data_IF_779786156368
#
_entry.id   IF_779786156368
#
_cell.length_a   1.000
_cell.length_b   1.000
_cell.length_c   1.000
_cell.angle_alpha   90.00
_cell.angle_beta   90.00
_cell.angle_gamma   90.00
#
_symmetry.space_group_name_H-M   'P 1'
#
loop_
_entity.id
_entity.type
_entity.pdbx_description
1 polymer ?
#
# COMPACT_ATOMS: atom_id res chain seq x y z
N UNK A 1 36.63 12.55 -15.72
CA UNK A 1 35.51 11.38 -15.32
C UNK A 1 34.40 10.99 -14.95
N UNK A 2 34.01 12.15 -14.65
CA UNK A 2 32.52 12.35 -14.52
C UNK A 2 31.49 12.79 -15.52
N UNK A 3 32.09 12.82 -16.89
CA UNK A 3 31.47 13.36 -18.26
C UNK A 3 31.26 11.70 -19.15
N UNK A 4 32.34 10.94 -18.90
CA UNK A 4 32.35 9.94 -19.26
C UNK A 4 31.39 8.81 -18.79
N UNK A 5 30.88 9.26 -17.43
CA UNK A 5 30.34 8.11 -16.69
C UNK A 5 28.67 8.79 -17.03
N UNK A 6 28.53 9.75 -17.21
CA UNK A 6 27.07 10.49 -17.51
C UNK A 6 26.70 10.09 -19.19
N UNK A 7 27.91 9.75 -20.04
CA UNK A 7 27.36 9.53 -21.27
C UNK A 7 27.78 7.96 -21.41
N UNK A 8 27.91 7.19 -20.46
CA UNK A 8 27.64 5.92 -20.65
C UNK A 8 26.05 5.44 -20.12
N UNK A 9 25.71 6.18 -18.96
CA UNK A 9 24.51 5.97 -18.94
C UNK A 9 22.95 6.51 -19.88
N UNK A 10 23.48 7.69 -20.59
CA UNK A 10 22.49 8.53 -21.80
C UNK A 10 22.33 6.99 -22.56
N UNK A 11 23.45 5.68 -22.74
CA UNK A 11 23.40 4.99 -23.81
C UNK A 11 22.57 3.36 -23.64
N UNK A 12 22.23 3.50 -22.17
CA UNK A 12 21.54 2.18 -21.77
C UNK A 12 19.97 2.50 -21.98
N UNK A 13 19.62 0.81 -22.00
CA UNK A 13 18.16 0.39 -22.74
C UNK A 13 17.21 1.35 -21.51
N UNK A 14 16.48 2.21 -21.98
CA UNK A 14 15.42 2.93 -21.22
C UNK A 14 14.99 1.79 -19.53
N UNK A 15 14.99 0.57 -20.34
CA UNK A 15 14.36 -0.29 -19.04
C UNK A 15 15.32 -0.86 -17.77
N UNK A 16 16.93 -0.67 -18.33
CA UNK A 16 17.47 -1.40 -17.42
C UNK A 16 17.78 0.28 -16.52
N UNK A 17 17.83 0.84 -16.83
CA UNK A 17 17.88 2.50 -16.21
C UNK A 17 16.91 2.53 -14.61
N UNK A 18 15.46 2.18 -15.72
CA UNK A 18 14.46 2.23 -14.57
C UNK A 18 14.39 1.14 -13.80
N UNK A 19 15.26 -0.18 -13.78
CA UNK A 19 14.76 -1.26 -12.82
C UNK A 19 16.67 -1.00 -11.55
N UNK A 20 17.33 -0.36 -12.30
CA UNK A 20 18.17 0.17 -11.40
C UNK A 20 17.96 1.17 -10.50
N UNK A 21 17.29 2.52 -10.98
CA UNK A 21 16.52 3.58 -10.52
C UNK A 21 15.56 2.99 -9.02
N UNK A 22 14.47 1.90 -9.72
CA UNK A 22 13.86 1.21 -9.00
C UNK A 22 13.99 0.75 -7.71
N UNK A 23 15.42 0.28 -8.17
CA UNK A 23 16.35 -0.65 -6.83
C UNK A 23 17.05 0.39 -5.85
N UNK A 24 17.49 1.25 -6.53
CA UNK A 24 18.10 2.06 -5.69
C UNK A 24 17.14 3.31 -4.77
N UNK A 25 15.88 3.43 -5.12
CA UNK A 25 15.34 4.41 -4.36
C UNK A 25 13.75 3.19 -3.32
N UNK A 26 14.04 1.69 -3.92
CA UNK A 26 13.49 0.65 -3.06
C UNK A 26 14.53 0.75 -1.64
N UNK A 27 15.98 0.68 -2.04
CA UNK A 27 17.11 0.58 -1.06
C UNK A 27 17.07 1.82 -0.43
N UNK A 28 16.95 3.14 -0.65
CA UNK A 28 16.87 4.64 -0.04
C UNK A 28 15.54 3.86 1.21
N UNK A 29 14.53 4.09 0.45
CA UNK A 29 13.06 3.61 0.84
C UNK A 29 13.37 2.85 2.30
N UNK A 30 14.02 1.89 2.65
CA UNK A 30 14.16 0.54 3.19
C UNK A 30 15.43 1.21 4.26
N UNK A 31 16.34 1.94 4.26
CA UNK A 31 17.24 2.81 4.84
C UNK A 31 16.56 3.88 5.89
N UNK A 32 15.83 4.62 5.18
CA UNK A 32 15.32 5.75 5.99
C UNK A 32 13.72 5.05 7.32
N UNK A 33 13.46 3.64 6.31
CA UNK A 33 12.50 3.49 7.37
C UNK A 33 13.19 2.57 8.14
N UNK A 34 14.42 1.92 8.02
CA UNK A 34 15.12 1.23 8.98
C UNK A 34 15.75 2.26 10.69
N UNK A 35 15.93 3.77 9.76
CA UNK A 35 16.65 4.60 10.44
C UNK A 35 15.34 5.40 11.25
N UNK A 36 14.15 5.53 11.16
CA UNK A 36 13.11 5.49 11.22
C UNK A 36 12.51 4.62 12.57
N UNK A 37 12.36 3.30 12.37
CA UNK A 37 12.29 2.24 13.00
C UNK A 37 13.31 2.05 14.11
N UNK A 38 14.84 1.97 14.33
CA UNK A 38 15.80 2.49 15.24
C UNK A 38 15.66 3.39 16.32
N UNK A 39 15.16 4.74 15.88
CA UNK A 39 14.51 5.46 17.28
C UNK A 39 13.31 5.94 17.76
N UNK A 40 12.11 4.42 17.38
CA UNK A 40 11.36 4.40 17.44
C UNK A 40 11.44 3.15 19.12
N UNK A 41 12.05 3.68 19.92
CA UNK A 41 11.63 2.85 21.04
C UNK A 41 10.32 3.05 21.82
N UNK A 42 10.02 2.21 21.98
CA UNK A 42 8.95 1.41 22.45
C UNK A 42 7.83 0.94 21.89
N UNK A 43 7.86 0.86 20.22
CA UNK A 43 6.99 0.66 19.14
C UNK A 43 7.59 -0.51 18.41
N UNK A 44 6.84 -1.41 17.83
CA UNK A 44 7.46 -2.32 16.57
C UNK A 44 6.03 -1.79 15.40
N UNK A 45 6.39 -1.51 14.39
CA UNK A 45 6.00 -0.97 12.93
C UNK A 45 6.14 -1.96 11.78
N UNK A 46 5.05 -1.56 11.49
CA UNK A 46 4.77 -2.63 9.90
C UNK A 46 4.93 -1.71 9.00
N UNK A 47 4.71 -1.70 7.58
CA UNK A 47 4.54 -1.01 6.75
C UNK A 47 3.80 -2.38 6.02
N UNK A 48 2.74 -1.89 5.12
CA UNK A 48 2.16 -3.10 4.28
C UNK A 48 2.05 -2.44 3.43
N UNK A 49 2.61 -2.68 2.43
CA UNK A 49 2.23 -2.23 1.03
C UNK A 49 1.41 -2.79 0.21
N UNK A 50 0.24 -2.12 -0.04
CA UNK A 50 -0.78 -2.44 -0.88
C UNK A 50 -0.96 -2.15 -2.88
N UNK A 51 -2.18 -2.56 -3.16
CA UNK A 51 -2.30 -1.88 -4.84
C UNK A 51 -1.12 -2.44 -5.43
N UNK A 52 -0.23 -1.67 -6.04
CA UNK A 52 0.86 -1.68 -6.86
C UNK A 52 2.22 -2.25 -6.29
N UNK A 53 1.76 -1.18 -5.21
CA UNK A 53 3.23 -1.34 -4.25
C UNK A 53 3.64 -2.62 -3.32
N UNK A 54 1.69 -3.17 -2.89
CA UNK A 54 1.75 -4.79 -2.59
C UNK A 54 2.44 -5.68 -3.26
N UNK A 55 1.90 -5.50 -4.85
CA UNK A 55 1.75 -6.07 -5.81
C UNK A 55 3.28 -6.52 -6.61
N UNK A 56 4.17 -5.66 -6.42
CA UNK A 56 5.31 -5.33 -6.99
C UNK A 56 5.13 -4.98 -8.36
N UNK A 57 4.53 -4.34 -8.78
CA UNK A 57 3.70 -3.67 -9.98
C UNK A 57 3.86 -1.72 -9.86
N UNK A 58 4.69 -1.52 -8.85
CA UNK A 58 4.96 -0.12 -9.19
C UNK A 58 5.55 0.34 -10.53
N UNK A 59 5.31 1.18 -10.55
CA UNK A 59 5.94 1.82 -12.16
C UNK A 59 5.99 3.54 -11.47
N UNK A 60 6.91 3.97 -12.89
CA UNK A 60 7.76 5.39 -12.43
C UNK A 60 7.28 6.14 -11.39
N UNK A 61 5.69 6.66 -12.24
CA UNK A 61 5.18 7.76 -11.25
C UNK A 61 3.93 6.92 -10.89
N UNK A 62 3.50 6.92 -9.42
CA UNK A 62 2.56 6.42 -8.89
C UNK A 62 2.88 6.53 -7.48
N UNK A 63 1.47 6.84 -6.55
CA UNK A 63 1.32 6.72 -5.29
C UNK A 63 2.07 5.30 -4.56
N UNK A 64 2.57 5.82 -3.03
CA UNK A 64 2.84 4.26 -2.41
C UNK A 64 1.59 4.23 -1.80
N UNK A 65 0.85 3.24 -1.99
CA UNK A 65 -0.50 3.00 -0.94
C UNK A 65 0.02 1.98 -0.27
N UNK A 66 0.22 1.97 1.37
CA UNK A 66 0.31 1.58 2.61
C UNK A 66 -0.86 1.90 3.66
N UNK A 67 -0.11 0.39 4.36
CA UNK A 67 -1.70 0.30 5.67
C UNK A 67 -0.29 0.47 6.61
N UNK A 68 -0.37 0.92 8.09
CA UNK A 68 0.46 1.08 8.83
C UNK A 68 -0.08 -0.23 9.99
N UNK A 69 0.99 -0.98 10.29
CA UNK A 69 0.45 -1.42 12.05
C UNK A 69 1.58 -1.32 12.97
N UNK A 70 1.32 -1.47 13.92
CA UNK A 70 2.12 -1.19 15.16
C UNK A 70 1.87 -2.45 16.10
N UNK A 71 2.43 -2.48 16.75
CA UNK A 71 2.74 -3.33 18.37
C UNK A 71 3.46 -3.05 19.35
N UNK A 72 2.85 -3.09 20.58
CA UNK A 72 4.12 -2.68 21.90
C UNK A 72 5.21 -3.02 21.83
N UNK A 73 6.42 -2.80 21.91
CA UNK A 73 7.47 -3.40 22.57
C UNK A 73 7.53 -3.69 23.74
N UNK A 74 8.24 -4.84 24.58
CA UNK A 74 8.23 -5.18 25.65
C UNK A 74 8.37 -4.08 26.42
N UNK A 75 7.47 -4.08 27.55
CA UNK A 75 7.16 -2.98 28.55
C UNK A 75 6.60 -1.94 28.42
N UNK A 76 6.08 -1.60 27.20
CA UNK A 76 5.56 -0.31 27.04
C UNK A 76 4.15 -1.09 26.50
N UNK A 77 3.15 -0.09 26.68
CA UNK A 77 1.40 -0.43 26.60
C UNK A 77 1.39 0.26 25.21
N UNK A 78 -0.11 -0.20 24.91
CA UNK A 78 -0.58 0.02 23.58
C UNK A 78 -0.83 1.34 23.23
N UNK A 79 -1.42 2.14 24.18
CA UNK A 79 -1.23 3.56 23.53
C UNK A 79 -0.66 4.43 23.49
N UNK A 80 0.93 4.27 24.11
CA UNK A 80 2.00 4.51 23.50
C UNK A 80 2.19 4.32 22.49
N UNK A 81 2.38 2.67 22.53
CA UNK A 81 2.83 2.32 21.01
C UNK A 81 1.83 3.14 19.73
N UNK A 82 0.45 3.38 19.87
CA UNK A 82 -0.08 3.49 18.60
C UNK A 82 0.17 5.40 18.78
N UNK A 83 0.25 6.30 19.72
CA UNK A 83 0.84 7.44 19.65
C UNK A 83 2.15 7.67 18.86
N UNK A 84 3.27 7.00 19.46
CA UNK A 84 4.75 6.72 18.78
C UNK A 84 4.29 6.07 16.93
N UNK A 85 3.60 5.30 17.15
CA UNK A 85 3.51 4.86 15.81
C UNK A 85 3.20 5.66 14.77
N UNK A 86 2.27 6.46 15.19
CA UNK A 86 1.14 7.41 14.59
C UNK A 86 2.25 8.50 14.18
N UNK A 87 2.91 9.31 15.05
CA UNK A 87 4.21 9.97 15.15
C UNK A 87 4.82 9.57 13.44
N UNK A 88 5.79 8.34 13.97
CA UNK A 88 6.70 7.51 13.02
C UNK A 88 6.41 7.60 11.75
N UNK A 89 4.95 6.83 11.58
CA UNK A 89 4.04 6.83 10.25
C UNK A 89 4.22 8.16 9.09
N UNK A 90 3.46 9.36 10.28
CA UNK A 90 3.22 10.73 9.59
C UNK A 90 5.51 11.10 9.13
N UNK A 91 5.69 11.26 10.04
CA UNK A 91 7.56 11.33 9.58
C UNK A 91 7.92 10.91 7.88
N UNK A 92 7.30 9.66 8.32
CA UNK A 92 7.81 8.55 7.25
C UNK A 92 7.16 9.17 6.17
N UNK A 93 5.75 9.32 6.05
CA UNK A 93 4.99 9.81 4.33
C UNK A 93 5.57 11.23 4.50
N UNK A 94 5.91 11.93 5.16
CA UNK A 94 6.78 13.36 5.33
C UNK A 94 7.85 12.89 4.20
N UNK A 95 8.89 12.38 5.22
CA UNK A 95 10.21 12.18 4.87
C UNK A 95 10.37 11.69 3.02
N UNK A 96 9.01 10.74 2.55
CA UNK A 96 9.54 10.71 1.18
C UNK A 96 8.51 11.59 0.30
N UNK A 97 7.56 12.44 0.52
CA UNK A 97 7.12 13.58 -0.10
C UNK A 97 7.39 14.77 -0.36
N UNK A 98 8.54 14.93 1.16
CA UNK A 98 9.05 16.16 1.27
C UNK A 98 9.96 16.73 0.27
N UNK A 99 10.09 17.61 -0.92
CA UNK A 99 10.93 17.92 -1.55
C UNK A 99 12.38 18.45 -0.99
N UNK A 100 13.51 17.77 -1.44
CA UNK A 100 14.99 18.01 -0.55
C UNK A 100 15.60 18.43 -1.84
N UNK A 101 17.45 18.23 -1.15
CA UNK A 101 17.89 18.44 -2.10
C UNK A 101 17.59 17.15 -3.53
N UNK A 102 17.56 16.26 -3.56
CA UNK A 102 16.29 15.24 -4.44
C UNK A 102 15.41 15.22 -4.71
N UNK A 103 14.95 15.08 -5.79
CA UNK A 103 13.03 15.41 -5.86
C UNK A 103 12.29 14.42 -5.31
N UNK A 104 10.67 14.57 -4.86
CA UNK A 104 10.41 13.53 -4.21
C UNK A 104 10.84 12.03 -4.21
N UNK A 105 10.50 11.40 -3.58
CA UNK A 105 10.61 9.78 -3.73
C UNK A 105 8.97 9.30 -4.37
N UNK A 106 7.76 9.30 -3.69
CA UNK A 106 6.74 9.29 -4.05
C UNK A 106 5.77 9.55 -3.32
N UNK A 107 4.51 9.87 -3.60
CA UNK A 107 3.36 10.57 -2.70
C UNK A 107 3.37 8.83 -1.77
N UNK A 108 2.93 8.87 -0.82
CA UNK A 108 2.31 7.99 0.52
C UNK A 108 1.01 8.15 0.77
N UNK A 109 0.47 7.15 -0.32
CA UNK A 109 -1.37 7.20 0.44
C UNK A 109 -1.69 6.07 1.10
N UNK A 110 -2.37 6.00 2.78
CA UNK A 110 -2.65 5.39 3.37
C UNK A 110 -3.83 5.47 3.38
N UNK A 111 -4.82 5.16 2.66
CA UNK A 111 -6.08 6.06 2.42
C UNK A 111 -6.77 4.34 2.61
N UNK A 112 -6.01 3.23 1.85
CA UNK A 112 -7.04 1.84 2.04
C UNK A 112 -6.65 1.27 3.67
N UNK A 113 -6.24 2.29 4.29
CA UNK A 113 -6.46 1.88 5.40
C UNK A 113 -8.12 1.56 5.94
N UNK A 114 -8.41 0.55 7.22
CA UNK A 114 -10.27 0.81 7.88
C UNK A 114 -10.57 2.36 8.19
N UNK A 115 -11.37 2.56 7.66
CA UNK A 115 -12.16 3.67 7.92
C UNK A 115 -11.42 4.88 6.80
N UNK A 116 -10.63 4.64 5.86
CA UNK A 116 -10.24 4.88 4.69
C UNK A 116 -9.70 6.46 5.56
N UNK A 117 -9.57 7.67 5.25
CA UNK A 117 -8.89 8.92 5.57
C UNK A 117 -9.23 9.57 7.28
N UNK A 118 -10.82 9.09 7.37
CA UNK A 118 -11.54 9.33 8.97
C UNK A 118 -10.92 8.49 10.29
N UNK A 119 -10.38 7.25 9.72
CA UNK A 119 -9.92 6.54 10.75
C UNK A 119 -8.38 6.37 10.78
N UNK A 120 -7.75 6.09 11.90
CA UNK A 120 -6.76 6.43 12.94
C UNK A 120 -5.40 6.00 11.41
N UNK A 121 -4.74 6.64 11.41
CA UNK A 121 -3.47 6.39 10.78
C UNK A 121 -2.56 4.99 11.10
N UNK A 122 -2.77 4.48 12.03
CA UNK A 122 -1.73 2.90 12.46
C UNK A 122 -3.05 2.27 13.45
N UNK A 123 -2.90 1.02 13.53
CA UNK A 123 -3.77 -0.18 14.69
C UNK A 123 -2.81 -1.12 14.65
N UNK A 124 -2.96 -1.93 15.64
CA UNK A 124 -2.20 -3.07 16.32
C UNK A 124 -3.34 -3.92 15.48
N UNK A 125 -2.26 -5.09 15.08
CA UNK A 125 -3.05 -6.04 14.41
C UNK A 125 -4.71 -6.92 14.61
N UNK A 126 -4.35 -6.71 16.32
CA UNK A 126 -6.07 -7.17 16.67
C UNK A 126 -6.81 -6.11 16.47
N UNK A 127 -6.92 -4.76 16.12
CA UNK A 127 -8.02 -3.71 15.73
C UNK A 127 -7.87 -4.02 14.88
N UNK A 128 -7.24 -4.27 13.53
CA UNK A 128 -7.22 -4.15 12.10
C UNK A 128 -8.03 -5.84 11.68
N UNK A 129 -7.96 -7.02 12.45
CA UNK A 129 -8.62 -8.36 12.83
C UNK A 129 -10.26 -7.66 12.91
N UNK A 130 -10.19 -7.16 14.18
CA UNK A 130 -11.51 -6.71 14.72
C UNK A 130 -12.82 -5.83 13.54
N UNK A 131 -11.52 -5.16 12.97
CA UNK A 131 -12.67 -3.76 12.06
C UNK A 131 -12.84 -4.55 10.56
N UNK A 132 -12.12 -5.88 10.29
CA UNK A 132 -12.37 -6.53 9.06
C UNK A 132 -13.37 -7.46 9.29
N UNK A 133 -13.60 -8.40 10.24
CA UNK A 133 -14.55 -9.21 10.48
C UNK A 133 -16.09 -8.61 10.68
N UNK A 134 -16.21 -7.19 11.13
CA UNK A 134 -17.26 -6.92 11.42
C UNK A 134 -17.47 -5.52 10.48
N UNK A 135 -16.71 -4.66 10.10
CA UNK A 135 -17.43 -3.59 9.37
C UNK A 135 -16.98 -3.48 7.54
N UNK A 136 -15.91 -4.34 7.44
CA UNK A 136 -14.86 -4.58 6.07
C UNK A 136 -16.26 -4.88 5.03
N UNK A 137 -16.16 -3.70 3.92
CA UNK A 137 -16.87 -4.16 2.92
C UNK A 137 -15.96 -4.87 2.12
N UNK A 138 -16.81 -5.69 1.11
CA UNK A 138 -15.85 -6.47 -0.03
C UNK A 138 -15.08 -5.89 -0.96
N UNK A 139 -14.77 -4.77 -1.05
CA UNK A 139 -14.32 -3.93 -1.85
C UNK A 139 -12.66 -3.96 -0.91
N UNK A 140 -12.68 -3.80 0.07
CA UNK A 140 -11.73 -3.87 1.49
C UNK A 140 -10.91 -5.31 1.51
N UNK A 141 -11.20 -6.11 0.98
CA UNK A 141 -10.78 -7.64 0.59
C UNK A 141 -10.30 -7.54 -1.00
N UNK A 142 -10.76 -7.40 -1.58
CA UNK A 142 -10.26 -7.05 -2.82
C UNK A 142 -9.07 -5.69 -2.69
N UNK A 143 -8.57 -4.53 -2.10
CA UNK A 143 -7.84 -4.24 -1.79
C UNK A 143 -6.76 -5.45 -0.98
N UNK A 144 -7.19 -6.08 0.19
CA UNK A 144 -5.79 -6.73 0.94
C UNK A 144 -5.13 -7.73 0.10
N UNK A 145 -6.06 -8.76 -1.37
CA UNK A 145 -5.34 -9.43 -2.16
C UNK A 145 -3.51 -9.34 -2.30
N UNK A 146 -2.89 -7.84 -2.37
CA UNK A 146 -2.40 -7.50 -2.59
C UNK A 146 -1.07 -6.99 -1.83
N UNK A 147 -2.03 -7.18 -0.30
CA UNK A 147 -1.57 -6.86 1.20
C UNK A 147 0.06 -7.38 1.22
N UNK A 148 0.74 -7.33 1.68
CA UNK A 148 2.22 -7.37 1.83
C UNK A 148 3.35 -6.61 2.83
N UNK A 149 4.13 -7.12 3.72
CA UNK A 149 5.07 -6.51 4.83
C UNK A 149 6.56 -6.13 3.73
N UNK A 150 6.29 -4.40 3.49
CA UNK A 150 7.49 -3.93 2.91
C UNK A 150 8.31 -3.43 3.94
N UNK A 151 8.46 -3.07 4.59
CA UNK A 151 9.77 -1.97 5.42
C UNK A 151 8.35 -2.38 6.61
N UNK A 152 9.83 -1.96 7.92
CA UNK A 152 9.75 -2.25 9.43
C UNK A 152 9.63 -3.44 9.92
N UNK A 153 9.40 -3.69 10.82
CA UNK A 153 9.10 -5.05 11.68
C UNK A 153 8.53 -6.29 10.66
N UNK A 154 9.24 -7.51 10.65
CA UNK A 154 9.04 -8.26 10.03
C UNK A 154 7.82 -8.98 10.76
N UNK A 155 8.06 -9.39 12.00
CA UNK A 155 7.42 -10.60 12.67
C UNK A 155 5.41 -9.77 12.39
N UNK A 156 5.52 -8.20 13.13
CA UNK A 156 4.06 -8.01 13.36
C UNK A 156 4.13 -7.67 11.64
N UNK A 157 4.21 -7.62 10.29
CA UNK A 157 3.89 -7.59 9.31
C UNK A 157 3.05 -9.10 9.20
N UNK A 158 3.88 -9.96 9.46
CA UNK A 158 3.80 -11.20 9.24
C UNK A 158 2.30 -11.59 9.32
N UNK A 159 1.85 -11.52 11.36
CA UNK A 159 1.07 -11.40 11.77
C UNK A 159 -0.31 -11.02 11.47
N UNK A 160 -0.04 -9.57 10.53
CA UNK A 160 -1.40 -9.05 10.58
C UNK A 160 -1.33 -9.56 8.74
N UNK A 161 -0.43 -9.84 7.87
CA UNK A 161 -1.11 -11.53 7.03
C UNK A 161 -1.88 -12.32 7.43
N UNK A 162 -1.41 -12.87 8.60
CA UNK A 162 -1.96 -14.36 9.16
C UNK A 162 -3.36 -14.30 9.62
N UNK A 163 -3.43 -12.86 10.34
CA UNK A 163 -4.78 -12.57 10.43
C UNK A 163 -6.14 -12.14 9.27
N UNK A 164 -5.67 -11.39 8.16
CA UNK A 164 -6.06 -11.14 7.66
C UNK A 164 -6.48 -11.98 6.41
N UNK A 165 -5.23 -12.64 6.02
CA UNK A 165 -5.56 -14.09 4.92
C UNK A 165 -6.63 -14.54 4.88
N UNK A 166 -7.38 -15.21 5.86
CA UNK A 166 -8.36 -15.94 6.02
C UNK A 166 -9.31 -15.44 5.47
N UNK A 167 -9.74 -14.04 5.97
CA UNK A 167 -10.91 -13.41 5.64
C UNK A 167 -11.04 -12.58 4.11
N UNK A 168 -9.84 -12.41 3.43
CA UNK A 168 -9.68 -12.35 2.43
C UNK A 168 -9.99 -13.88 1.44
N UNK A 169 -9.51 -14.82 1.38
CA UNK A 169 -10.11 -16.38 0.90
C UNK A 169 -11.55 -16.40 0.95
N UNK A 170 -11.70 -15.69 2.18
CA UNK A 170 -13.91 -15.92 2.49
C UNK A 170 -14.18 -15.12 2.39
N UNK A 171 -14.12 -13.95 1.78
CA UNK A 171 -14.74 -12.63 0.63
C UNK A 171 -15.86 -13.12 -0.31
N UNK A 172 -15.49 -14.21 -0.61
CA UNK A 172 -16.04 -14.56 -2.33
C UNK A 172 -17.10 -15.46 -1.59
N UNK A 173 -17.14 -15.63 -0.27
CA UNK A 173 -18.69 -16.64 0.21
C UNK A 173 -19.28 -15.51 0.41
N UNK A 174 -19.49 -13.94 0.32
CA UNK A 174 -20.45 -13.32 1.17
C UNK A 174 -21.57 -13.34 -0.01
N UNK A 175 -22.74 -13.26 0.68
CA UNK A 175 -24.23 -13.28 -0.39
C UNK A 175 -23.90 -12.56 -1.77
N UNK A 176 -23.54 -10.96 -1.57
CA UNK A 176 -23.98 -9.92 -2.87
C UNK A 176 -22.35 -10.09 -3.23
N UNK A 177 -21.43 -11.06 -2.93
CA UNK A 177 -20.04 -10.85 -3.72
C UNK A 177 -19.72 -9.96 -5.18
N UNK A 178 -20.35 -10.81 -5.85
CA UNK A 178 -20.08 -10.33 -7.61
C UNK A 178 -20.83 -9.00 -7.75
N UNK A 179 -21.75 -8.75 -6.60
CA UNK A 179 -22.82 -7.48 -7.29
C UNK A 179 -22.03 -6.30 -6.54
N UNK A 180 -21.71 -5.95 -5.28
CA UNK A 180 -20.57 -5.83 -4.63
C UNK A 180 -19.64 -5.18 -5.32
N UNK A 181 -18.63 -5.58 -5.75
CA UNK A 181 -17.75 -5.85 -6.82
C UNK A 181 -18.18 -4.86 -8.04
N UNK A 182 -18.91 -5.25 -8.55
CA UNK A 182 -19.55 -4.51 -9.80
C UNK A 182 -20.05 -3.49 -9.23
N UNK A 183 -20.66 -2.83 -8.37
CA UNK A 183 -21.53 -1.84 -7.83
C UNK A 183 -20.10 -1.00 -7.36
N UNK A 184 -18.66 -1.32 -6.73
CA UNK A 184 -17.94 -0.44 -6.51
C UNK A 184 -17.09 0.06 -7.63
N UNK A 185 -16.95 -1.03 -8.61
CA UNK A 185 -16.40 -0.67 -10.09
C UNK A 185 -17.55 0.34 -10.71
N UNK A 186 -18.77 0.34 -10.36
CA UNK A 186 -19.87 1.60 -11.19
C UNK A 186 -19.43 2.97 -10.43
N UNK A 187 -19.62 2.76 -9.51
CA UNK A 187 -19.17 3.84 -8.65
C UNK A 187 -17.47 4.57 -8.78
N UNK A 188 -16.73 3.63 -9.20
CA UNK A 188 -15.41 4.46 -9.53
C UNK A 188 -15.50 5.20 -10.71
N UNK A 189 -16.20 4.87 -11.90
CA UNK A 189 -16.27 5.29 -12.70
C UNK A 189 -17.14 6.43 -12.92
N UNK A 190 -18.35 6.65 -12.10
CA UNK A 190 -19.24 7.50 -12.05
C UNK A 190 -18.45 8.94 -11.12
N UNK A 191 -17.27 8.44 -11.08
CA UNK A 191 -16.62 9.63 -10.26
C UNK A 191 -15.87 10.22 -11.90
N UNK A 192 -15.60 9.85 -12.59
CA UNK A 192 -15.09 10.31 -13.92
C UNK A 192 -15.61 11.37 -14.59
N UNK A 193 -15.03 13.05 -14.66
CA UNK A 193 -15.69 13.67 -15.45
C UNK A 193 -15.81 13.38 -16.66
N UNK A 194 -17.42 13.98 -16.91
CA UNK A 194 -17.95 13.47 -18.55
C UNK A 194 -16.60 13.69 -19.44
N UNK A 195 -15.96 14.92 -19.46
CA UNK A 195 -15.30 15.61 -20.70
C UNK A 195 -14.01 14.70 -20.71
N UNK A 196 -13.74 14.43 -19.52
CA UNK A 196 -12.12 12.83 -19.03
C UNK A 196 -12.81 11.73 -19.75
N UNK A 197 -13.96 11.26 -20.18
CA UNK A 197 -14.52 10.15 -19.75
C UNK A 197 -13.48 8.58 -21.29
N UNK A 198 -14.10 9.76 -22.31
CA UNK A 198 -12.99 9.21 -23.09
C UNK A 198 -11.50 9.03 -23.65
N UNK A 199 -10.77 9.97 -22.69
CA UNK A 199 -9.37 9.53 -22.35
C UNK A 199 -9.07 8.96 -21.31
N UNK A 200 -10.02 8.34 -20.39
CA UNK A 200 -9.34 7.98 -18.99
C UNK A 200 -9.21 6.56 -19.17
N UNK A 201 -7.78 5.98 -19.63
CA UNK A 201 -7.57 5.10 -19.96
C UNK A 201 -7.41 4.22 -18.68
N UNK A 202 -7.08 4.55 -17.07
CA UNK A 202 -7.38 3.88 -16.13
C UNK A 202 -8.30 3.53 -15.68
N UNK A 203 -9.44 4.65 -15.26
CA UNK A 203 -10.59 4.63 -14.50
C UNK A 203 -11.97 4.23 -15.82
N UNK A 204 -11.79 4.60 -16.93
CA UNK A 204 -12.69 4.26 -17.88
C UNK A 204 -13.39 3.11 -18.38
N UNK A 205 -14.59 2.95 -18.84
CA UNK A 205 -14.81 1.62 -19.37
C UNK A 205 -14.23 1.45 -20.18
N UNK A 206 -13.79 -0.02 -20.11
CA UNK A 206 -12.63 -1.20 -20.90
C UNK A 206 -11.22 -0.41 -20.12
N UNK A 207 -10.97 -0.07 -19.54
CA UNK A 207 -9.49 0.42 -19.05
C UNK A 207 -8.72 -0.71 -18.46
N UNK A 208 -8.30 0.13 -17.79
CA UNK A 208 -7.04 -0.44 -16.91
C UNK A 208 -7.91 -1.27 -15.64
N UNK A 209 -8.45 -0.20 -14.95
CA UNK A 209 -9.31 -1.05 -13.96
C UNK A 209 -10.03 -2.16 -13.96
N UNK A 210 -10.65 -2.06 -15.32
CA UNK A 210 -11.81 -3.09 -15.78
C UNK A 210 -11.12 -4.18 -15.10
N UNK A 211 -9.87 -4.51 -16.02
CA UNK A 211 -8.44 -5.59 -16.14
C UNK A 211 -8.23 -6.37 -14.69
N UNK A 212 -7.93 -5.04 -13.60
CA UNK A 212 -7.73 -4.96 -12.60
C UNK A 212 -8.76 -5.82 -11.80
N UNK A 213 -9.77 -5.18 -12.01
CA UNK A 213 -11.04 -5.72 -11.36
C UNK A 213 -11.35 -7.47 -11.29
N UNK A 214 -11.33 -7.59 -12.77
CA UNK A 214 -11.67 -8.78 -13.33
C UNK A 214 -10.68 -9.81 -12.92
N UNK A 215 -9.46 -9.44 -12.89
CA UNK A 215 -8.63 -10.22 -12.58
C UNK A 215 -8.53 -11.02 -11.07
N UNK A 216 -8.64 -9.97 -10.23
CA UNK A 216 -9.52 -9.80 -8.48
C UNK A 216 -10.14 -10.63 -8.31
N UNK A 217 -11.40 -10.13 -8.67
CA UNK A 217 -12.62 -11.02 -8.98
C UNK A 217 -12.25 -12.82 -8.59
N UNK A 218 -11.18 -12.83 -10.19
CA UNK A 218 -11.06 -14.54 -10.08
C UNK A 218 -10.11 -15.32 -9.19
N UNK A 219 -9.15 -14.22 -8.81
CA UNK A 219 -8.29 -14.58 -7.69
C UNK A 219 -9.22 -14.81 -6.27
N UNK A 220 -10.20 -13.90 -5.77
CA UNK A 220 -11.13 -14.14 -4.79
C UNK A 220 -11.99 -15.57 -4.56
N UNK A 221 -12.37 -15.90 -6.13
CA UNK A 221 -12.67 -16.94 -6.01
C UNK A 221 -12.41 -18.02 -6.37
N UNK A 222 -11.23 -18.18 -6.95
CA UNK A 222 -10.51 -19.45 -7.43
C UNK A 222 -8.81 -19.22 -6.78
N UNK A 223 -8.46 -18.38 -5.98
CA UNK A 223 -7.27 -18.09 -5.17
C UNK A 223 -7.24 -19.16 -4.31
N UNK A 224 -6.26 -19.52 -3.27
CA UNK A 224 -5.79 -20.35 -2.25
C UNK A 224 -4.32 -20.02 -1.72
#
# INVERSE_FOLDING_TARGET
>A
DAAVALDAERQQPAHVLHQRHAGARHALLHRQMRRLADHGAGVRIAVMGMGKCGGRELNYVSDVDVIYVVEPADGYDQDYALDRGTTLAKNLALACSAPGQEQPLWPVDAALRPEGKQGPLVRTVESHRAYYERWAQTWEFQALLKARPVAGDVEVGRAYCDAVQPMVWHASRRENFVDDVQAMRRRVEQHIPAAEAARQLKLGAGGLRDVEFSVQLLQLVHGR
#
